data_IF_808186682981
#
_entry.id   IF_808186682981
#
_cell.length_a   1.000
_cell.length_b   1.000
_cell.length_c   1.000
_cell.angle_alpha   90.00
_cell.angle_beta   90.00
_cell.angle_gamma   90.00
#
_symmetry.space_group_name_H-M   'P 1'
#
loop_
_entity.id
_entity.type
_entity.pdbx_description
1 polymer ?
#
# COMPACT_ATOMS: atom_id res chain seq x y z
N UNK A 1 3.96 -9.04 -9.69
CA UNK A 1 3.79 -8.72 -8.38
C UNK A 1 4.77 -7.42 -7.45
N UNK A 2 6.31 -7.43 -8.17
CA UNK A 2 7.11 -6.57 -7.64
C UNK A 2 6.55 -5.05 -8.01
N UNK A 3 6.25 -4.75 -9.20
CA UNK A 3 5.39 -3.64 -9.30
C UNK A 3 4.37 -2.93 -8.43
N UNK A 4 3.55 -3.67 -8.12
CA UNK A 4 2.22 -3.45 -7.43
C UNK A 4 2.26 -3.47 -6.16
N UNK A 5 3.66 -3.64 -5.31
CA UNK A 5 3.78 -3.62 -3.88
C UNK A 5 4.85 -2.52 -3.92
N UNK A 6 5.11 -1.49 -4.46
CA UNK A 6 5.25 -0.67 -5.05
C UNK A 6 5.21 0.87 -4.06
N UNK A 7 4.17 1.22 -4.94
CA UNK A 7 3.12 2.61 -4.41
C UNK A 7 2.85 1.90 -2.62
N UNK A 8 2.83 0.64 -1.85
CA UNK A 8 2.10 0.61 -0.73
C UNK A 8 3.34 0.94 0.00
N UNK A 9 4.90 0.62 -0.30
CA UNK A 9 5.74 0.81 0.40
C UNK A 9 6.08 2.38 0.68
N UNK A 10 5.70 2.93 -0.69
CA UNK A 10 5.88 4.04 -0.64
C UNK A 10 5.09 4.87 0.38
N UNK A 11 3.59 4.24 0.56
CA UNK A 11 2.74 5.05 1.36
C UNK A 11 2.81 4.44 2.77
N UNK A 12 3.72 3.65 2.95
CA UNK A 12 4.36 2.64 4.69
C UNK A 12 4.93 3.85 4.96
N UNK A 13 6.56 4.56 4.14
CA UNK A 13 7.02 5.25 4.13
C UNK A 13 6.96 6.89 4.47
N UNK A 14 5.79 7.44 3.57
CA UNK A 14 5.54 8.44 3.73
C UNK A 14 4.46 8.74 5.42
N UNK A 15 4.07 7.91 5.63
CA UNK A 15 3.11 7.59 6.84
C UNK A 15 3.80 7.37 8.43
N UNK A 16 4.75 6.86 7.97
CA UNK A 16 6.05 6.41 9.30
C UNK A 16 6.62 8.15 9.54
N UNK A 17 7.35 8.90 8.03
CA UNK A 17 7.93 10.29 8.25
C UNK A 17 6.85 11.02 8.46
N UNK A 18 5.66 10.73 8.35
CA UNK A 18 4.34 11.94 9.09
C UNK A 18 4.36 12.10 10.69
N UNK A 19 4.06 10.77 10.97
CA UNK A 19 3.61 9.85 12.55
C UNK A 19 5.26 10.57 13.00
N UNK A 20 6.47 10.55 12.73
CA UNK A 20 7.73 10.96 13.33
C UNK A 20 8.07 12.12 13.54
N UNK A 21 7.57 12.81 12.58
CA UNK A 21 7.24 14.56 12.54
C UNK A 21 6.29 14.91 13.50
N UNK A 22 5.39 14.21 13.64
CA UNK A 22 4.15 14.86 14.76
C UNK A 22 4.69 14.23 16.15
N UNK A 23 5.34 13.76 16.34
CA UNK A 23 6.06 12.99 17.62
C UNK A 23 5.08 11.60 18.00
N UNK A 24 4.26 11.35 17.13
CA UNK A 24 3.58 10.64 17.66
C UNK A 24 4.19 8.68 17.42
N UNK A 25 4.75 8.63 18.53
CA UNK A 25 5.88 7.32 18.12
C UNK A 25 4.87 5.90 19.01
N UNK A 26 3.99 6.12 19.79
CA UNK A 26 3.08 4.95 20.63
C UNK A 26 1.96 5.19 19.73
N UNK A 27 1.46 5.87 18.37
CA UNK A 27 0.36 5.19 17.49
C UNK A 27 1.07 3.95 16.36
N UNK A 28 0.99 2.64 16.29
CA UNK A 28 1.33 2.52 14.94
C UNK A 28 1.43 2.67 14.00
N UNK A 29 1.91 3.36 12.74
CA UNK A 29 2.12 3.69 11.61
C UNK A 29 1.02 3.05 10.81
N UNK A 30 1.34 1.54 10.73
CA UNK A 30 -0.04 0.59 9.95
C UNK A 30 -1.65 0.66 10.63
N UNK A 31 -1.57 1.08 11.34
CA UNK A 31 -3.27 1.88 11.52
C UNK A 31 -3.81 2.64 10.60
N UNK A 32 -2.56 3.87 10.69
CA UNK A 32 -3.00 4.70 10.00
C UNK A 32 -2.44 4.04 8.16
N UNK A 33 -1.65 3.00 7.58
CA UNK A 33 -1.46 2.88 6.42
C UNK A 33 -2.48 2.32 6.11
N UNK A 34 -2.88 1.30 6.49
CA UNK A 34 -4.22 0.24 6.23
C UNK A 34 -5.24 0.80 5.47
N UNK A 35 -6.03 2.22 6.07
CA UNK A 35 -7.10 2.07 5.58
C UNK A 35 -6.86 2.97 3.66
N UNK A 36 -5.89 4.17 4.12
CA UNK A 36 -4.87 4.65 2.59
C UNK A 36 -4.30 3.36 2.00
N UNK A 37 -3.39 2.30 1.87
CA UNK A 37 -3.56 1.21 1.26
C UNK A 37 -4.99 0.83 0.67
N UNK A 38 -5.63 0.02 1.25
CA UNK A 38 -7.36 -0.26 0.78
C UNK A 38 -7.55 0.75 -0.36
N UNK A 39 -7.66 2.36 -0.01
CA UNK A 39 -8.34 3.46 -1.14
C UNK A 39 -7.43 3.11 -2.62
N UNK A 40 -6.05 3.27 -2.02
CA UNK A 40 -4.95 3.00 -3.05
C UNK A 40 -5.35 2.18 -4.02
N UNK A 41 -5.57 0.71 -3.49
CA UNK A 41 -6.12 -0.37 -4.08
C UNK A 41 -7.18 -0.49 -4.99
N UNK A 42 -7.98 0.01 -4.74
CA UNK A 42 -9.48 0.17 -4.94
C UNK A 42 -9.03 1.28 -6.47
N UNK A 43 -8.38 2.33 -6.31
CA UNK A 43 -8.43 3.19 -6.69
C UNK A 43 -7.64 2.84 -8.19
N UNK A 44 -6.90 2.00 -8.04
CA UNK A 44 -6.25 1.37 -9.35
C UNK A 44 -6.32 -0.12 -9.66
N UNK A 45 -7.71 -0.72 -9.32
CA UNK A 45 -8.21 -1.19 -9.54
C UNK A 45 -7.57 -2.73 -9.23
N UNK A 46 -6.58 -3.09 -8.27
CA UNK A 46 -5.63 -3.41 -7.93
C UNK A 46 -5.83 -5.02 -8.23
N UNK A 47 -7.41 -5.03 -7.72
CA UNK A 47 -8.11 -6.82 -7.95
C UNK A 47 -7.76 -7.18 -9.83
N UNK A 48 -8.37 -6.06 -10.32
CA UNK A 48 -8.25 -6.55 -11.98
C UNK A 48 -6.91 -7.10 -12.66
N UNK A 49 -5.49 -6.14 -12.16
CA UNK A 49 -4.58 -6.03 -12.48
C UNK A 49 -3.84 -7.37 -12.19
N UNK A 50 -3.92 -7.68 -10.42
CA UNK A 50 -3.68 -8.93 -9.60
C UNK A 50 -4.36 -10.46 -10.58
N UNK A 51 -5.81 -10.73 -11.15
CA UNK A 51 -6.06 -11.45 -11.52
C UNK A 51 -5.49 -11.66 -13.15
N UNK A 52 -5.15 -10.32 -14.13
CA UNK A 52 -4.81 -10.51 -15.16
C UNK A 52 -3.51 -10.86 -15.25
N UNK A 53 -2.43 -10.45 -14.00
CA UNK A 53 -1.00 -10.87 -13.82
C UNK A 53 -1.43 -12.52 -13.64
N UNK A 54 -1.99 -13.01 -12.99
CA UNK A 54 -1.91 -14.85 -12.44
C UNK A 54 -2.30 -15.14 -13.66
N UNK A 55 -3.24 -14.69 -14.54
CA UNK A 55 -3.63 -15.49 -15.95
C UNK A 55 -2.62 -15.73 -16.87
N UNK A 56 -1.77 -14.38 -16.88
CA UNK A 56 -0.74 -14.12 -17.86
C UNK A 56 0.33 -14.85 -17.44
N UNK A 57 0.49 -15.46 -16.23
CA UNK A 57 2.00 -16.26 -15.47
C UNK A 57 1.37 -17.38 -15.64
N UNK A 58 0.30 -18.43 -15.91
CA UNK A 58 0.27 -19.55 -15.81
C UNK A 58 -0.51 -20.08 -17.89
N UNK A 59 -0.59 -19.06 -18.11
CA UNK A 59 -0.90 -19.33 -19.69
C UNK A 59 0.51 -19.42 -20.83
#
# INVERSE_FOLDING_TARGET
>A
GFLLYLPFVAIDLIVTTVLVALGMMMVPPTTISIPFKLMLFVFLDGWTKLVQGLILSYA
#
